data_IF_992451673356
#
_entry.id   IF_992451673356
#
_cell.length_a   1.000
_cell.length_b   1.000
_cell.length_c   1.000
_cell.angle_alpha   90.00
_cell.angle_beta   90.00
_cell.angle_gamma   90.00
#
_symmetry.space_group_name_H-M   'P 1'
#
loop_
_entity.id
_entity.type
_entity.pdbx_description
1 polymer ?
#
# COMPACT_ATOMS: atom_id res chain seq x y z
N UNK A 1 -9.65 24.57 47.88
CA UNK A 1 -7.84 24.96 48.05
C UNK A 1 -7.82 26.37 47.35
N UNK A 2 -7.16 27.14 48.17
CA UNK A 2 -6.70 28.63 47.36
C UNK A 2 -5.16 27.88 46.40
N UNK A 3 -5.41 28.53 45.79
CA UNK A 3 -3.70 28.67 44.80
C UNK A 3 -3.40 29.28 45.12
N UNK A 4 -1.88 28.51 45.71
CA UNK A 4 -0.40 29.01 46.41
C UNK A 4 -0.37 30.00 45.05
N UNK A 5 0.25 31.18 45.86
CA UNK A 5 0.89 32.18 44.83
C UNK A 5 2.32 32.08 44.75
N UNK A 6 3.32 31.58 44.09
CA UNK A 6 4.54 30.89 44.29
C UNK A 6 5.52 31.98 44.04
N UNK A 7 5.18 33.60 43.07
CA UNK A 7 5.95 33.81 43.22
C UNK A 7 6.65 35.12 44.43
N UNK A 8 4.89 35.03 45.41
CA UNK A 8 5.15 35.93 46.83
C UNK A 8 5.65 34.72 47.65
N UNK A 9 5.48 33.37 47.18
CA UNK A 9 6.09 32.23 48.19
C UNK A 9 8.00 32.53 47.95
N UNK A 10 8.02 32.57 47.07
CA UNK A 10 9.56 32.84 46.65
C UNK A 10 10.00 34.10 47.12
N UNK A 11 9.77 35.08 46.94
CA UNK A 11 9.58 36.59 47.10
C UNK A 11 10.52 36.42 49.13
N UNK A 12 8.83 35.70 50.10
CA UNK A 12 9.04 35.55 51.40
C UNK A 12 10.06 34.88 51.89
N UNK A 13 10.19 33.76 51.07
CA UNK A 13 11.75 33.02 51.08
C UNK A 13 13.43 33.33 51.19
N UNK A 14 13.39 34.33 50.13
CA UNK A 14 14.33 34.74 49.92
C UNK A 14 14.45 36.31 50.64
N UNK A 15 13.35 36.79 51.23
CA UNK A 15 13.99 37.50 52.50
C UNK A 15 14.06 37.27 53.66
N UNK A 16 13.84 36.07 53.76
CA UNK A 16 14.18 35.41 55.04
C UNK A 16 14.93 35.12 55.48
N UNK A 17 15.93 34.31 56.83
CA UNK A 17 16.89 34.00 57.55
C UNK A 17 17.70 32.91 56.20
N UNK A 18 18.84 33.79 55.31
CA UNK A 18 19.33 32.56 54.42
C UNK A 18 19.93 31.40 54.88
N UNK A 19 19.81 30.13 54.49
CA UNK A 19 20.84 29.15 54.63
C UNK A 19 19.79 27.77 55.58
N UNK A 20 20.57 26.48 56.51
CA UNK A 20 19.56 25.73 56.94
C UNK A 20 19.33 26.03 58.58
N UNK A 21 18.01 25.66 58.64
CA UNK A 21 17.57 25.31 60.03
C UNK A 21 17.90 24.25 60.63
N UNK A 22 17.97 24.44 62.58
CA UNK A 22 17.72 22.86 62.85
C UNK A 22 17.35 23.28 64.27
N UNK A 23 16.66 21.96 65.21
CA UNK A 23 16.47 22.36 66.33
C UNK A 23 17.58 23.00 67.05
N UNK A 24 17.36 23.55 68.03
CA UNK A 24 17.47 24.52 68.83
C UNK A 24 17.46 24.34 70.42
N UNK A 25 17.70 24.75 71.32
CA UNK A 25 17.69 24.72 72.50
C UNK A 25 16.22 24.51 72.88
N UNK A 26 15.66 24.00 74.01
CA UNK A 26 14.60 24.31 74.48
C UNK A 26 14.72 25.24 76.17
N UNK A 27 13.06 25.68 76.65
CA UNK A 27 13.06 26.74 76.96
C UNK A 27 12.08 25.71 78.50
N UNK A 28 12.78 25.52 79.79
CA UNK A 28 11.84 24.93 80.88
C UNK A 28 11.42 25.82 81.97
N UNK A 29 10.26 25.54 82.75
CA UNK A 29 9.76 26.50 83.65
C UNK A 29 10.27 26.16 84.67
N UNK A 30 10.05 26.55 85.68
CA UNK A 30 10.99 26.30 87.17
C UNK A 30 10.29 25.15 87.90
N UNK A 31 9.06 24.49 87.04
CA UNK A 31 8.38 23.02 87.63
C UNK A 31 9.23 22.29 87.12
N UNK A 32 9.84 22.19 85.74
CA UNK A 32 10.69 21.32 84.77
C UNK A 32 9.91 21.13 83.59
N UNK A 33 8.98 21.39 83.33
CA UNK A 33 7.86 21.37 82.75
C UNK A 33 8.44 22.43 80.99
N UNK A 34 8.36 21.64 80.03
CA UNK A 34 8.89 22.28 78.46
C UNK A 34 7.99 23.74 77.98
N UNK A 35 8.14 24.55 78.41
CA UNK A 35 7.31 25.76 77.75
C UNK A 35 7.70 26.26 76.13
N UNK A 36 8.91 25.62 75.89
CA UNK A 36 9.34 25.71 74.12
C UNK A 36 10.56 24.85 73.66
N UNK A 37 10.29 25.51 72.00
CA UNK A 37 11.23 24.44 71.34
C UNK A 37 11.74 25.86 70.55
N UNK A 38 13.04 25.50 70.09
CA UNK A 38 13.45 26.81 69.71
C UNK A 38 14.34 25.99 68.09
N UNK A 39 14.02 27.04 66.82
CA UNK A 39 14.25 26.67 65.71
C UNK A 39 15.68 27.90 65.53
N UNK A 40 16.49 27.26 65.18
CA UNK A 40 18.12 28.17 64.87
C UNK A 40 18.28 27.66 64.02
N UNK A 41 19.08 29.34 63.49
CA UNK A 41 20.01 28.88 62.36
C UNK A 41 20.70 27.96 62.38
N UNK A 42 21.48 27.20 61.61
CA UNK A 42 22.51 26.28 61.36
C UNK A 42 23.51 27.16 61.14
N UNK A 43 24.60 26.99 62.29
CA UNK A 43 25.85 27.98 62.23
C UNK A 43 27.35 26.55 62.45
N UNK A 44 27.72 26.43 61.94
CA UNK A 44 29.17 25.61 61.87
C UNK A 44 28.70 24.33 62.38
N UNK A 45 27.31 23.67 62.05
CA UNK A 45 27.08 22.40 62.42
C UNK A 45 25.95 22.65 64.36
N UNK A 46 25.97 23.60 64.93
CA UNK A 46 25.38 23.81 65.74
C UNK A 46 24.27 24.97 65.90
N UNK A 47 23.52 25.16 66.94
CA UNK A 47 22.77 26.24 66.90
C UNK A 47 23.20 27.41 67.14
N UNK A 48 22.87 28.16 66.09
CA UNK A 48 23.34 29.78 66.31
C UNK A 48 22.04 30.61 66.58
N UNK A 49 21.57 31.48 65.69
CA UNK A 49 20.79 32.40 66.34
C UNK A 49 19.13 32.08 65.92
N UNK A 50 17.86 32.36 67.40
CA UNK A 50 16.80 32.19 67.09
C UNK A 50 16.04 32.95 66.29
N UNK A 51 15.61 31.71 65.03
CA UNK A 51 14.41 32.02 64.52
C UNK A 51 12.92 32.18 64.98
N UNK A 52 12.60 30.93 65.10
CA UNK A 52 11.31 30.64 65.95
C UNK A 52 11.57 30.28 66.95
N UNK A 53 9.93 29.92 67.67
CA UNK A 53 9.94 29.22 69.05
C UNK A 53 8.49 28.95 68.89
N UNK A 54 8.58 27.21 69.40
CA UNK A 54 7.11 26.53 69.16
C UNK A 54 7.20 26.17 70.82
N UNK A 55 6.27 27.32 71.00
CA UNK A 55 5.56 27.30 72.24
C UNK A 55 4.51 25.58 72.51
N UNK A 56 4.58 25.56 73.39
CA UNK A 56 3.83 24.40 74.12
C UNK A 56 2.77 24.98 74.40
N UNK A 57 2.67 26.29 74.82
CA UNK A 57 0.95 26.23 75.00
C UNK A 57 0.27 26.78 73.64
N UNK A 58 0.65 26.02 72.72
CA UNK A 58 0.01 26.86 71.12
C UNK A 58 -1.03 25.53 70.69
N UNK A 59 -1.76 24.72 71.78
CA UNK A 59 -2.83 24.30 71.59
C UNK A 59 -2.04 22.54 71.12
N UNK A 60 -0.89 22.38 71.95
CA UNK A 60 -0.58 20.95 71.45
C UNK A 60 -0.97 20.04 72.16
N UNK A 61 -1.03 19.10 72.40
CA UNK A 61 -1.21 17.68 73.34
C UNK A 61 -0.16 17.01 73.96
N UNK A 62 0.94 17.15 73.61
CA UNK A 62 2.27 16.63 73.90
C UNK A 62 3.24 17.46 73.90
N UNK A 63 4.23 17.47 74.50
CA UNK A 63 5.79 17.51 74.29
C UNK A 63 6.66 17.56 73.08
N UNK A 64 6.17 16.19 72.98
CA UNK A 64 6.72 15.58 71.45
C UNK A 64 6.26 16.72 70.21
N UNK A 65 4.44 16.56 70.08
CA UNK A 65 4.52 17.73 69.30
C UNK A 65 4.74 18.93 69.09
N UNK A 66 5.31 19.67 70.28
CA UNK A 66 6.61 20.97 70.02
C UNK A 66 7.84 20.73 69.02
N UNK A 67 8.61 19.62 69.65
CA UNK A 67 9.88 18.85 68.83
C UNK A 67 9.52 18.86 67.10
N UNK A 68 8.32 18.06 67.22
CA UNK A 68 8.04 17.59 65.57
C UNK A 68 7.30 18.95 64.82
N UNK A 69 6.92 20.22 65.23
CA UNK A 69 6.51 22.05 64.95
C UNK A 69 7.92 22.33 64.53
N UNK A 70 8.98 22.46 65.46
CA UNK A 70 10.54 22.38 65.25
C UNK A 70 11.07 22.41 64.25
N UNK A 71 11.03 20.77 64.10
CA UNK A 71 11.23 19.93 63.07
C UNK A 71 11.09 20.19 61.66
N UNK A 72 9.77 19.87 62.31
CA UNK A 72 9.05 20.45 60.90
C UNK A 72 9.54 22.02 59.62
N UNK A 73 9.17 22.98 60.98
CA UNK A 73 9.80 24.32 60.36
C UNK A 73 10.96 24.66 60.50
N UNK A 74 12.28 23.72 60.81
CA UNK A 74 13.63 23.48 60.40
C UNK A 74 13.72 23.15 59.39
N UNK A 75 12.75 22.09 58.71
CA UNK A 75 12.88 21.42 57.43
C UNK A 75 12.74 21.80 56.34
N UNK A 76 11.37 22.74 56.60
CA UNK A 76 10.42 23.53 55.52
C UNK A 76 11.22 24.69 55.66
N UNK A 77 12.14 25.34 56.05
CA UNK A 77 13.13 26.28 56.19
C UNK A 77 13.41 27.32 54.88
N UNK A 78 13.52 28.55 54.49
CA UNK A 78 13.27 29.53 53.25
C UNK A 78 14.36 28.69 52.02
N UNK A 79 15.34 27.80 52.60
CA UNK A 79 16.36 27.18 51.20
C UNK A 79 15.72 26.00 50.50
N UNK A 80 15.34 25.31 51.68
CA UNK A 80 14.36 23.76 51.17
C UNK A 80 12.92 24.29 50.11
N UNK A 81 12.57 25.84 50.76
CA UNK A 81 11.20 26.28 50.09
C UNK A 81 11.81 26.55 48.38
N UNK A 82 12.69 27.29 48.59
CA UNK A 82 13.56 27.80 47.06
C UNK A 82 13.69 26.62 46.28
N UNK A 83 14.54 25.53 46.86
CA UNK A 83 14.77 24.13 46.16
C UNK A 83 13.84 23.77 45.64
N UNK A 84 12.36 23.61 46.12
CA UNK A 84 11.03 23.01 45.92
C UNK A 84 10.78 23.85 44.77
N UNK A 85 10.54 25.00 44.77
CA UNK A 85 10.28 26.17 43.61
C UNK A 85 10.98 26.16 42.43
N UNK A 86 12.48 25.65 42.66
CA UNK A 86 13.33 26.02 41.60
C UNK A 86 13.08 24.47 40.57
N UNK A 87 12.95 23.12 41.24
CA UNK A 87 12.53 21.70 40.77
C UNK A 87 11.24 22.25 40.25
N UNK A 88 9.86 23.11 40.77
CA UNK A 88 9.07 23.05 40.17
C UNK A 88 8.66 23.80 38.59
N UNK A 89 9.62 24.53 39.12
CA UNK A 89 9.57 25.61 37.63
C UNK A 89 10.83 24.71 36.42
N UNK A 90 11.21 24.24 37.35
CA UNK A 90 12.04 23.09 36.19
C UNK A 90 11.34 21.95 35.19
N UNK A 91 10.53 20.94 36.38
CA UNK A 91 9.42 20.34 35.81
C UNK A 91 8.49 21.21 34.80
N UNK A 92 7.92 22.25 34.95
CA UNK A 92 7.11 22.88 33.71
C UNK A 92 8.02 23.78 32.84
N UNK A 93 9.23 23.82 32.66
CA UNK A 93 9.77 23.93 31.58
C UNK A 93 10.05 22.59 30.88
N UNK A 94 10.27 21.85 31.30
CA UNK A 94 10.27 20.09 30.61
C UNK A 94 8.98 19.69 30.18
N UNK A 95 7.91 20.13 30.59
CA UNK A 95 6.31 19.93 30.42
C UNK A 95 5.97 20.32 29.29
N UNK A 96 6.33 22.08 29.51
CA UNK A 96 6.44 22.55 28.01
C UNK A 96 7.26 22.70 27.11
N UNK A 97 8.29 21.95 27.05
CA UNK A 97 8.74 21.75 26.42
C UNK A 97 8.46 20.28 25.18
N UNK A 98 8.24 19.13 26.09
CA UNK A 98 7.78 17.82 26.03
C UNK A 98 5.91 18.30 25.08
N UNK A 99 5.37 19.11 25.46
CA UNK A 99 4.09 19.92 24.45
C UNK A 99 4.74 19.97 23.23
N UNK A 100 5.40 20.98 23.36
CA UNK A 100 5.89 21.56 21.87
C UNK A 100 6.08 20.10 20.74
N UNK A 101 7.01 19.39 21.08
CA UNK A 101 7.61 18.38 20.79
C UNK A 101 6.25 17.23 20.23
N UNK A 102 5.51 16.89 21.37
CA UNK A 102 3.79 16.36 21.32
C UNK A 102 3.24 16.88 20.19
N UNK A 103 3.23 18.16 20.10
CA UNK A 103 2.39 18.68 18.99
C UNK A 103 3.28 18.54 17.53
N UNK A 104 4.82 18.54 17.69
CA UNK A 104 5.32 18.65 16.18
C UNK A 104 5.08 16.75 15.60
N UNK A 105 4.68 16.09 16.67
CA UNK A 105 4.57 14.72 16.26
C UNK A 105 3.47 14.50 15.45
N UNK A 106 2.29 15.01 16.19
CA UNK A 106 1.21 15.10 15.34
C UNK A 106 1.19 15.74 14.48
N UNK A 107 1.35 16.87 13.87
CA UNK A 107 1.56 17.12 12.35
C UNK A 107 2.49 16.61 11.86
N UNK A 108 3.34 15.82 12.11
CA UNK A 108 4.13 14.86 11.41
C UNK A 108 2.91 13.52 11.29
N UNK A 109 2.17 13.03 12.23
CA UNK A 109 1.15 11.93 11.93
C UNK A 109 -0.05 12.38 10.74
N UNK A 110 -0.03 13.57 10.74
CA UNK A 110 -1.08 13.66 10.22
C UNK A 110 -0.86 13.76 8.85
N UNK A 111 0.31 14.27 8.09
CA UNK A 111 0.75 14.57 6.96
C UNK A 111 1.22 12.85 6.38
N UNK A 112 1.47 11.88 7.45
CA UNK A 112 2.06 10.63 7.00
C UNK A 112 0.71 10.17 6.61
N UNK A 113 -0.74 10.16 7.04
CA UNK A 113 -1.69 9.41 7.12
C UNK A 113 -2.58 10.38 5.52
N UNK A 114 -1.71 11.43 5.64
CA UNK A 114 -2.54 11.79 3.96
C UNK A 114 -1.82 11.45 3.09
N UNK A 115 -0.53 11.33 2.85
CA UNK A 115 0.50 10.75 2.13
C UNK A 115 0.28 9.23 2.03
N UNK A 116 -0.38 8.42 2.92
CA UNK A 116 -0.81 6.80 3.39
C UNK A 116 -2.05 6.95 1.86
N UNK A 117 -2.92 7.86 2.65
CA UNK A 117 -4.20 7.72 1.64
C UNK A 117 -3.89 8.26 0.36
N UNK A 118 -3.04 8.66 -0.08
CA UNK A 118 -2.44 9.54 -1.90
C UNK A 118 -1.87 7.99 -2.59
N UNK A 119 -0.91 6.96 -1.31
CA UNK A 119 -0.19 5.73 -1.54
C UNK A 119 -2.09 4.59 -2.45
N UNK A 120 -2.67 4.78 -1.26
CA UNK A 120 -3.92 3.90 -1.41
C UNK A 120 -4.64 3.78 -2.72
N UNK A 121 -4.96 5.11 -2.95
CA UNK A 121 -5.51 5.79 -4.10
C UNK A 121 -4.55 5.31 -5.37
N UNK A 122 -3.30 5.22 -5.57
CA UNK A 122 -2.39 5.12 -6.51
C UNK A 122 -2.26 3.48 -6.33
N UNK A 123 -2.53 2.77 -5.69
CA UNK A 123 -2.51 1.48 -5.48
C UNK A 123 -3.59 0.97 -6.56
N UNK A 124 -5.22 1.55 -5.88
CA UNK A 124 -5.85 1.04 -6.57
C UNK A 124 -6.28 1.21 -7.85
N UNK A 125 -5.61 2.55 -8.26
CA UNK A 125 -5.76 2.52 -9.76
C UNK A 125 -4.73 1.86 -10.88
N UNK A 126 -3.26 1.62 -9.94
CA UNK A 126 -2.91 0.62 -10.82
C UNK A 126 -3.48 -0.94 -10.67
N UNK A 127 -4.08 -1.32 -9.61
CA UNK A 127 -5.14 -2.62 -9.86
C UNK A 127 -6.21 -2.75 -10.60
N UNK A 128 -6.52 -1.71 -11.30
CA UNK A 128 -7.38 -1.04 -11.68
C UNK A 128 -7.48 -1.59 -13.37
N UNK A 129 -5.80 -1.00 -13.41
CA UNK A 129 -5.41 -0.73 -14.98
C UNK A 129 -4.48 -2.28 -15.12
N UNK A 130 -4.12 -3.37 -14.31
CA UNK A 130 -3.50 -4.20 -14.57
C UNK A 130 -4.91 -5.65 -14.65
N UNK A 131 -6.16 -4.92 -13.89
CA UNK A 131 -7.00 -5.90 -14.05
C UNK A 131 -7.70 -6.12 -15.34
N UNK A 132 -7.80 -4.50 -15.74
CA UNK A 132 -8.61 -4.36 -17.53
C UNK A 132 -7.56 -4.64 -18.37
N UNK A 133 -6.24 -5.07 -18.22
CA UNK A 133 -5.32 -5.37 -19.08
C UNK A 133 -5.28 -6.65 -19.16
N UNK A 134 -5.09 -7.21 -17.90
CA UNK A 134 -5.48 -8.93 -18.14
C UNK A 134 -6.85 -9.54 -18.76
N UNK A 135 -7.56 -8.84 -18.75
CA UNK A 135 -9.00 -9.51 -19.22
C UNK A 135 -8.55 -9.10 -20.61
N UNK A 136 -8.07 -7.82 -21.49
CA UNK A 136 -7.91 -7.81 -23.08
C UNK A 136 -6.92 -9.17 -23.38
N UNK A 137 -5.86 -9.47 -22.54
CA UNK A 137 -5.16 -10.36 -23.27
C UNK A 137 -5.65 -12.01 -23.16
N UNK A 138 -6.49 -11.99 -21.77
CA UNK A 138 -7.43 -13.23 -22.17
C UNK A 138 -8.22 -13.59 -23.08
N UNK A 139 -8.58 -12.09 -23.89
CA UNK A 139 -9.82 -12.15 -25.15
C UNK A 139 -8.85 -12.40 -26.08
N UNK A 140 -7.69 -11.88 -26.06
CA UNK A 140 -6.61 -11.66 -27.55
C UNK A 140 -6.50 -13.42 -27.25
N UNK A 141 -5.82 -13.91 -26.34
CA UNK A 141 -5.67 -15.50 -26.28
C UNK A 141 -6.30 -16.15 -26.77
N UNK A 142 -7.65 -16.05 -26.52
CA UNK A 142 -9.09 -16.76 -26.60
C UNK A 142 -9.65 -16.52 -28.51
N UNK A 143 -9.13 -15.35 -28.86
CA UNK A 143 -9.38 -14.89 -30.68
C UNK A 143 -7.94 -15.90 -30.93
N UNK A 144 -6.75 -16.17 -30.42
CA UNK A 144 -5.62 -16.19 -31.06
C UNK A 144 -5.74 -17.94 -31.10
N UNK A 145 -6.53 -18.43 -30.32
CA UNK A 145 -6.41 -20.18 -29.94
C UNK A 145 -7.88 -20.66 -31.16
N UNK A 146 -8.68 -19.73 -31.48
CA UNK A 146 -9.73 -19.75 -32.79
C UNK A 146 -9.39 -19.80 -33.60
N UNK A 147 -8.49 -18.83 -33.73
CA UNK A 147 -7.61 -18.76 -35.22
C UNK A 147 -6.93 -19.61 -35.86
N UNK A 148 -6.11 -20.31 -34.62
CA UNK A 148 -5.07 -21.50 -34.91
C UNK A 148 -5.96 -22.36 -35.35
N UNK A 149 -7.23 -23.24 -34.10
CA UNK A 149 -7.59 -23.67 -34.88
C UNK A 149 -8.58 -23.37 -36.24
N UNK A 150 -9.33 -22.72 -36.45
CA UNK A 150 -9.42 -22.25 -37.99
C UNK A 150 -8.48 -22.65 -39.64
N UNK A 151 -7.28 -22.38 -38.98
CA UNK A 151 -6.16 -22.21 -40.02
C UNK A 151 -6.31 -23.99 -39.96
N UNK A 152 -6.18 -24.37 -38.75
CA UNK A 152 -5.28 -26.45 -38.76
C UNK A 152 -6.57 -26.74 -40.03
N UNK A 153 -8.01 -26.23 -39.62
CA UNK A 153 -8.91 -26.95 -40.37
C UNK A 153 -9.01 -26.79 -41.49
N UNK A 154 -8.47 -25.51 -41.86
CA UNK A 154 -8.55 -24.73 -42.95
C UNK A 154 -7.38 -25.59 -44.06
N UNK A 155 -6.01 -25.49 -43.30
CA UNK A 155 -4.62 -26.59 -43.28
C UNK A 155 -5.33 -28.16 -44.15
N UNK A 156 -5.87 -28.78 -43.05
CA UNK A 156 -6.17 -30.15 -43.20
C UNK A 156 -7.46 -30.31 -44.09
N UNK A 157 -8.17 -29.66 -45.07
CA UNK A 157 -9.16 -29.68 -45.75
C UNK A 157 -8.73 -29.12 -47.43
N UNK A 158 -7.55 -28.13 -47.94
CA UNK A 158 -6.60 -28.10 -48.47
C UNK A 158 -5.61 -29.34 -48.73
N UNK A 159 -5.55 -30.15 -47.36
CA UNK A 159 -4.15 -31.43 -47.90
C UNK A 159 -5.28 -32.08 -48.17
N UNK A 160 -6.39 -32.40 -48.13
CA UNK A 160 -7.26 -33.47 -48.67
C UNK A 160 -7.74 -33.07 -50.19
N UNK A 161 -7.48 -32.15 -50.58
CA UNK A 161 -7.82 -31.55 -52.04
C UNK A 161 -6.89 -31.77 -52.24
N UNK A 162 -5.45 -31.42 -52.51
CA UNK A 162 -4.50 -31.29 -53.09
C UNK A 162 -4.07 -32.80 -53.33
N UNK A 163 -4.65 -34.03 -52.44
CA UNK A 163 -4.21 -35.15 -52.72
C UNK A 163 -5.18 -35.73 -53.17
N UNK A 164 -6.30 -35.43 -53.50
CA UNK A 164 -7.47 -35.91 -54.60
C UNK A 164 -6.99 -35.56 -55.52
N UNK A 165 -6.41 -34.20 -55.98
CA UNK A 165 -5.68 -33.80 -57.51
C UNK A 165 -5.04 -34.64 -57.81
N UNK A 166 -3.47 -34.31 -56.77
CA UNK A 166 -2.39 -34.79 -57.20
C UNK A 166 -2.15 -36.26 -57.03
N UNK A 167 -2.65 -37.21 -55.83
CA UNK A 167 -2.34 -38.31 -55.73
C UNK A 167 -1.37 -38.30 -54.39
N UNK A 168 -0.64 -37.30 -53.88
CA UNK A 168 0.16 -37.04 -52.64
C UNK A 168 -0.10 -36.17 -52.13
N UNK A 169 -0.15 -36.18 -50.56
CA UNK A 169 -0.47 -34.75 -49.90
C UNK A 169 1.07 -33.90 -49.84
N UNK A 170 0.79 -32.38 -49.61
CA UNK A 170 0.96 -31.45 -49.99
C UNK A 170 2.45 -31.28 -48.51
N UNK A 171 3.65 -30.87 -48.74
CA UNK A 171 4.42 -30.75 -47.61
C UNK A 171 4.20 -29.40 -47.31
N UNK A 172 3.92 -28.67 -46.16
CA UNK A 172 3.69 -27.37 -45.94
C UNK A 172 5.00 -26.63 -45.45
N UNK A 173 5.39 -25.88 -45.77
CA UNK A 173 6.76 -24.95 -45.15
C UNK A 173 6.81 -23.12 -45.50
N UNK A 174 7.48 -22.71 -45.12
CA UNK A 174 7.60 -21.21 -46.08
C UNK A 174 7.33 -20.93 -46.73
N UNK A 175 7.89 -21.69 -47.84
CA UNK A 175 7.70 -21.41 -49.62
C UNK A 175 6.69 -22.57 -50.24
N UNK A 176 6.07 -23.21 -49.79
CA UNK A 176 5.03 -23.67 -49.66
C UNK A 176 3.82 -23.46 -49.51
N UNK A 177 2.66 -22.43 -49.51
CA UNK A 177 1.73 -22.55 -48.05
C UNK A 177 0.39 -22.68 -49.13
N UNK A 178 -0.76 -21.96 -48.64
CA UNK A 178 -2.14 -22.17 -49.28
C UNK A 178 -2.20 -22.24 -50.30
N UNK A 179 -1.81 -21.09 -51.07
CA UNK A 179 -1.93 -20.46 -52.75
C UNK A 179 -1.17 -21.35 -52.99
N UNK A 180 -0.09 -21.64 -53.05
CA UNK A 180 0.61 -22.96 -54.06
C UNK A 180 -0.28 -23.95 -54.11
N UNK A 181 -0.44 -24.81 -52.96
CA UNK A 181 -1.60 -25.57 -52.75
C UNK A 181 -2.86 -26.11 -53.45
N UNK A 182 -3.48 -24.55 -53.72
CA UNK A 182 -4.60 -24.46 -54.16
C UNK A 182 -4.17 -24.27 -56.22
N UNK A 183 -3.22 -23.26 -56.45
CA UNK A 183 -2.53 -23.32 -57.47
C UNK A 183 -2.19 -24.44 -58.23
N UNK A 184 -1.57 -25.16 -57.65
CA UNK A 184 -1.23 -27.39 -58.24
C UNK A 184 -2.41 -27.82 -58.54
N UNK A 185 -3.23 -27.46 -57.66
CA UNK A 185 -4.57 -28.47 -58.03
C UNK A 185 -5.56 -27.95 -58.86
N UNK A 186 -5.44 -26.33 -59.34
CA UNK A 186 -6.04 -25.72 -60.23
C UNK A 186 -5.32 -26.02 -61.48
N UNK A 187 -3.98 -26.11 -61.79
CA UNK A 187 -3.51 -26.46 -62.84
C UNK A 187 -3.18 -27.69 -63.27
N UNK A 188 -3.88 -28.48 -62.09
CA UNK A 188 -3.68 -30.11 -62.17
C UNK A 188 -5.46 -30.42 -62.97
N UNK A 189 -6.61 -30.02 -62.37
CA UNK A 189 -8.13 -29.89 -62.93
C UNK A 189 -7.50 -29.30 -64.39
N UNK A 190 -7.32 -28.35 -64.87
CA UNK A 190 -7.18 -27.95 -66.50
C UNK A 190 -6.53 -28.99 -66.74
N UNK A 191 -5.56 -29.74 -67.04
CA UNK A 191 -4.98 -30.55 -67.64
C UNK A 191 -5.35 -31.92 -67.48
N UNK A 192 -6.48 -32.28 -66.81
CA UNK A 192 -7.43 -33.48 -67.16
C UNK A 192 -8.67 -33.05 -67.64
N UNK A 193 -8.82 -31.49 -67.38
CA UNK A 193 -10.26 -30.99 -68.22
C UNK A 193 -9.95 -31.28 -69.85
N UNK A 194 -8.64 -30.94 -70.35
CA UNK A 194 -7.91 -30.83 -71.50
C UNK A 194 -7.63 -32.46 -72.14
N UNK A 195 -7.51 -33.52 -71.61
CA UNK A 195 -7.41 -34.84 -71.67
C UNK A 195 -8.59 -35.33 -71.87
N UNK A 196 -9.88 -35.23 -71.74
CA UNK A 196 -11.32 -36.22 -72.03
C UNK A 196 -12.58 -34.84 -71.95
N UNK A 197 -12.92 -35.40 -73.07
CA UNK A 197 -14.09 -34.70 -73.84
C UNK A 197 -15.48 -34.93 -73.27
N UNK A 198 -15.49 -35.53 -71.96
CA UNK A 198 -16.32 -35.93 -71.33
C UNK A 198 -16.10 -35.87 -69.78
N UNK A 199 -17.28 -34.95 -69.02
CA UNK A 199 -16.54 -34.31 -67.88
C UNK A 199 -16.35 -35.12 -66.81
N UNK A 200 -15.04 -35.16 -66.18
CA UNK A 200 -14.95 -35.71 -65.39
C UNK A 200 -14.63 -35.26 -63.79
N UNK A 201 -15.12 -33.93 -64.07
CA UNK A 201 -15.36 -33.00 -62.49
C UNK A 201 -16.56 -32.18 -62.53
N UNK A 202 -17.62 -32.38 -61.39
CA UNK A 202 -18.69 -31.98 -61.04
C UNK A 202 -18.56 -30.89 -61.65
N UNK A 203 -19.32 -29.81 -62.41
CA UNK A 203 -19.87 -28.86 -62.75
C UNK A 203 -19.34 -27.67 -61.75
N UNK A 204 -19.97 -27.63 -60.36
CA UNK A 204 -19.82 -27.19 -59.19
C UNK A 204 -18.20 -26.81 -58.93
N UNK A 205 -17.40 -27.99 -58.93
CA UNK A 205 -15.75 -27.69 -58.60
C UNK A 205 -15.31 -26.58 -59.48
N UNK A 206 -15.80 -26.57 -61.06
CA UNK A 206 -14.72 -25.93 -62.27
C UNK A 206 -15.72 -24.33 -61.73
N UNK A 207 -16.72 -24.06 -61.59
CA UNK A 207 -17.49 -23.13 -61.34
C UNK A 207 -16.81 -22.17 -60.32
N UNK A 208 -16.58 -23.00 -58.93
CA UNK A 208 -15.42 -22.82 -57.99
C UNK A 208 -14.40 -22.39 -58.18
N UNK A 209 -13.30 -22.91 -58.99
CA UNK A 209 -12.15 -22.59 -59.33
C UNK A 209 -12.48 -21.35 -60.24
N UNK A 210 -13.34 -21.14 -61.35
CA UNK A 210 -13.20 -20.04 -62.18
C UNK A 210 -13.69 -18.58 -61.23
N UNK A 211 -14.07 -18.85 -60.00
CA UNK A 211 -14.29 -17.86 -59.20
C UNK A 211 -13.05 -17.59 -58.32
N UNK A 212 -12.25 -18.50 -57.98
CA UNK A 212 -10.91 -17.99 -57.24
C UNK A 212 -9.65 -17.52 -58.43
N UNK A 213 -9.98 -18.14 -59.30
CA UNK A 213 -9.21 -16.93 -61.10
C UNK A 213 -9.39 -16.11 -61.02
N UNK A 214 -10.60 -15.21 -60.32
CA UNK A 214 -11.20 -14.07 -61.03
C UNK A 214 -10.89 -13.68 -59.98
N UNK A 215 -11.05 -14.22 -58.67
CA UNK A 215 -10.49 -13.12 -57.49
C UNK A 215 -9.10 -13.04 -57.47
N UNK A 216 -8.37 -13.83 -58.34
CA UNK A 216 -6.82 -13.58 -57.76
C UNK A 216 -6.33 -12.65 -59.04
N UNK A 217 -7.34 -12.62 -59.91
CA UNK A 217 -6.82 -11.52 -61.41
C UNK A 217 -7.35 -10.17 -60.97
N UNK A 218 -8.03 -10.33 -59.98
CA UNK A 218 -8.60 -8.85 -59.81
C UNK A 218 -8.08 -8.15 -58.33
N UNK A 219 -7.51 -8.77 -57.57
CA UNK A 219 -6.63 -8.87 -56.50
C UNK A 219 -7.21 -7.69 -55.40
N UNK A 220 -8.78 -7.99 -55.34
CA UNK A 220 -9.39 -7.38 -53.95
C UNK A 220 -8.50 -6.83 -52.85
N UNK A 221 -8.71 -6.09 -51.93
CA UNK A 221 -8.27 -5.63 -50.81
C UNK A 221 -8.97 -6.98 -49.76
N UNK A 222 -7.65 -7.48 -49.19
CA UNK A 222 -7.95 -8.83 -48.06
C UNK A 222 -9.10 -8.45 -47.47
N UNK A 223 -9.11 -7.05 -47.02
CA UNK A 223 -10.62 -6.92 -45.65
C UNK A 223 -11.92 -7.52 -46.21
N UNK A 224 -12.26 -7.26 -47.63
CA UNK A 224 -12.88 -7.68 -48.67
C UNK A 224 -13.47 -8.74 -48.15
N UNK A 225 -13.31 -9.68 -47.84
CA UNK A 225 -13.53 -11.13 -47.55
C UNK A 225 -13.78 -11.97 -48.81
N UNK A 226 -13.42 -11.17 -49.93
CA UNK A 226 -13.47 -11.86 -51.89
C UNK A 226 -12.79 -13.68 -51.39
N UNK A 227 -11.09 -13.39 -51.21
CA UNK A 227 -10.34 -14.42 -51.30
C UNK A 227 -10.63 -15.49 -50.25
N UNK A 228 -11.21 -15.47 -48.74
CA UNK A 228 -12.08 -16.42 -48.22
C UNK A 228 -12.89 -16.61 -48.54
N UNK A 229 -13.98 -16.36 -49.12
CA UNK A 229 -14.88 -16.90 -49.42
C UNK A 229 -14.84 -17.53 -51.05
N UNK A 230 -13.60 -16.84 -51.62
CA UNK A 230 -13.61 -18.28 -53.01
C UNK A 230 -12.54 -19.18 -52.53
N UNK A 231 -11.61 -19.05 -51.45
CA UNK A 231 -11.06 -20.62 -51.32
C UNK A 231 -12.13 -21.43 -50.66
N UNK A 232 -13.22 -20.53 -49.53
CA UNK A 232 -13.81 -21.25 -48.95
C UNK A 232 -14.92 -22.48 -50.01
N UNK A 233 -15.37 -21.95 -50.82
CA UNK A 233 -16.47 -22.19 -52.09
C UNK A 233 -15.47 -23.50 -52.92
N UNK A 234 -14.16 -23.38 -53.50
CA UNK A 234 -13.42 -23.86 -54.08
C UNK A 234 -13.02 -25.45 -52.52
N UNK A 235 -13.13 -25.22 -51.35
CA UNK A 235 -13.16 -25.67 -50.39
C UNK A 235 -14.15 -27.04 -50.20
N UNK A 236 -15.42 -26.04 -50.24
CA UNK A 236 -16.71 -26.70 -50.01
C UNK A 236 -16.81 -27.97 -51.71
N UNK A 237 -16.51 -27.42 -52.53
CA UNK A 237 -16.91 -28.41 -54.23
C UNK A 237 -15.77 -29.05 -54.04
N UNK A 238 -14.61 -28.95 -53.96
CA UNK A 238 -13.66 -30.35 -53.58
C UNK A 238 -14.05 -31.36 -52.60
N UNK A 239 -14.28 -30.81 -51.75
CA UNK A 239 -14.94 -32.30 -50.43
C UNK A 239 -15.72 -32.68 -51.03
N UNK A 240 -17.08 -32.51 -51.86
CA UNK A 240 -17.81 -32.71 -51.92
C UNK A 240 -17.54 -34.30 -53.61
N UNK A 241 -16.86 -33.72 -54.23
CA UNK A 241 -16.30 -34.58 -55.10
C UNK A 241 -15.43 -35.62 -54.37
N UNK A 242 -14.46 -35.44 -53.35
CA UNK A 242 -13.80 -36.88 -52.91
C UNK A 242 -14.18 -37.40 -52.16
N UNK A 243 -16.08 -37.76 -51.91
CA UNK A 243 -16.90 -38.07 -50.64
C UNK A 243 -16.35 -37.90 -49.20
N UNK A 244 -16.03 -37.29 -49.12
CA UNK A 244 -15.19 -36.54 -47.86
C UNK A 244 -16.71 -35.91 -47.25
N UNK A 245 -17.20 -36.43 -46.41
CA UNK A 245 -18.23 -35.54 -45.56
C UNK A 245 -17.14 -34.63 -44.71
N UNK A 246 -17.22 -33.40 -44.97
CA UNK A 246 -17.09 -32.40 -44.26
C UNK A 246 -18.10 -32.58 -42.96
N UNK A 247 -17.25 -32.78 -41.89
CA UNK A 247 -18.11 -32.62 -40.72
C UNK A 247 -18.01 -31.34 -39.93
N UNK A 248 -18.74 -30.64 -40.16
CA UNK A 248 -19.44 -29.39 -39.23
C UNK A 248 -20.73 -28.36 -40.09
N UNK A 249 -21.83 -29.19 -39.77
CA UNK A 249 -22.94 -28.07 -39.76
C UNK A 249 -23.40 -28.01 -38.10
#
# INVERSE_FOLDING_TARGET
>A
MSKIDYQVLREAAEKATKGSYIVGHTSVNQHGNLTGVFVCQKWKGEPGGVIAECHVNCLIETDAQAYANAEFIAEANPATVLALLDENESMCRDLIARNGEIEGLRKLVAELEETKSQLNEQREYYEGVISDGSKRIAELEKSEEQLINERDHAESALADMYFAATGNRPEWSNWFGFSDAVDAVVDRIADLEAKQPSPVVPEGLVKAVRFYEQVKRENPPAETGAWKDAIYWVLKEACQVVNIRIKGE
#
